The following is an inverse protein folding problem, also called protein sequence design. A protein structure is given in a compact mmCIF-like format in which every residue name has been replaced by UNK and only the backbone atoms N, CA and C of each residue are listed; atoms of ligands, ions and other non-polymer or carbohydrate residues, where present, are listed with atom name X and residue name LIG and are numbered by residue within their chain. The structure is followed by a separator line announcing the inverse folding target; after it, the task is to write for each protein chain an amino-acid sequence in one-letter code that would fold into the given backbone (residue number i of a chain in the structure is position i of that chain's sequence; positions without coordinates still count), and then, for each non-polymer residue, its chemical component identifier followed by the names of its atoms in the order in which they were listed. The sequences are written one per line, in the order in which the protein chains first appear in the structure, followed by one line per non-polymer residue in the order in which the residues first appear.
data_IF_925327244027
#
_entry.id   IF_925327244027
#
_cell.length_a   1.000
_cell.length_b   1.000
_cell.length_c   1.000
_cell.angle_alpha   90.00
_cell.angle_beta   90.00
_cell.angle_gamma   90.00
#
_symmetry.space_group_name_H-M   'P 1'
#
loop_
_entity.id
_entity.type
_entity.pdbx_description
1 polymer ?
#
# COMPACT_ATOMS: atom_id res chain seq x y z
N UNK A 1 -31.57 -9.15 15.42
CA UNK A 1 -31.17 -8.28 16.07
C UNK A 1 -30.55 -6.88 14.58
N UNK A 2 -31.68 -6.32 14.21
CA UNK A 2 -31.21 -5.31 12.59
C UNK A 2 -29.84 -4.69 13.53
N UNK A 3 -28.80 -4.53 13.39
CA UNK A 3 -27.76 -3.57 13.13
C UNK A 3 -28.25 -2.87 12.56
N UNK A 4 -28.85 -1.28 12.84
CA UNK A 4 -29.02 -0.40 11.74
C UNK A 4 -27.66 0.28 11.39
N UNK A 5 -27.10 0.40 10.38
CA UNK A 5 -26.52 0.94 9.46
C UNK A 5 -26.58 2.40 10.10
N UNK A 6 -25.88 2.94 10.78
CA UNK A 6 -26.50 4.92 10.42
C UNK A 6 -25.37 5.26 10.32
N UNK A 7 -25.92 5.68 8.96
CA UNK A 7 -25.47 6.55 7.63
C UNK A 7 -25.46 8.03 8.31
N UNK A 8 -24.90 8.46 8.62
CA UNK A 8 -24.31 9.56 9.18
C UNK A 8 -24.40 10.91 7.54
N UNK A 9 -25.40 11.73 7.36
CA UNK A 9 -24.93 12.17 6.39
C UNK A 9 -23.57 13.18 6.87
N UNK A 10 -22.64 12.84 5.63
CA UNK A 10 -21.50 13.50 5.86
C UNK A 10 -21.14 14.44 4.90
N UNK A 11 -20.24 15.55 4.97
CA UNK A 11 -19.76 16.42 3.70
C UNK A 11 -18.62 16.64 3.91
N UNK A 12 -18.02 15.82 3.14
CA UNK A 12 -16.57 15.77 2.59
C UNK A 12 -16.26 17.42 2.02
N UNK A 13 -15.50 18.06 2.76
CA UNK A 13 -14.49 19.17 1.79
C UNK A 13 -13.16 18.78 1.70
N UNK A 14 -12.93 19.31 0.07
CA UNK A 14 -11.58 19.20 -0.46
C UNK A 14 -11.02 21.06 -0.34
N UNK A 15 -9.81 20.73 -0.55
CA UNK A 15 -9.45 22.11 -1.26
C UNK A 15 -8.11 21.73 -1.63
N UNK A 16 -8.00 22.23 -3.18
CA UNK A 16 -6.37 21.62 -3.58
C UNK A 16 -5.64 23.18 -3.82
N UNK A 17 -4.64 23.48 -3.14
CA UNK A 17 -3.62 24.31 -3.24
C UNK A 17 -2.34 23.79 -3.97
N UNK A 18 -2.04 25.26 -4.75
CA UNK A 18 -1.18 24.96 -5.88
C UNK A 18 0.12 25.92 -5.99
N UNK A 19 1.00 25.75 -6.64
CA UNK A 19 1.96 27.13 -6.95
C UNK A 19 3.15 26.96 -5.44
N UNK A 20 2.75 26.11 -4.62
CA UNK A 20 3.68 25.79 -3.60
C UNK A 20 5.07 25.59 -3.98
N UNK A 21 5.60 26.73 -2.93
CA UNK A 21 7.42 26.28 -2.82
C UNK A 21 7.74 24.35 -2.29
N UNK A 22 8.93 23.84 -3.14
CA UNK A 22 9.71 22.42 -2.76
C UNK A 22 10.00 22.96 -1.28
N UNK A 23 9.82 21.35 -1.09
CA UNK A 23 10.51 21.34 0.25
C UNK A 23 10.73 22.23 1.20
N UNK A 24 9.24 22.55 1.45
CA UNK A 24 8.40 23.76 2.41
C UNK A 24 7.68 23.12 2.88
N UNK A 25 8.05 23.73 4.61
CA UNK A 25 6.55 23.00 5.58
C UNK A 25 5.55 24.35 5.53
N UNK A 26 4.28 23.85 5.25
CA UNK A 26 3.16 25.07 5.15
C UNK A 26 2.53 24.42 6.21
N UNK A 27 1.30 25.22 6.94
CA UNK A 27 0.81 25.11 7.69
C UNK A 27 -0.58 25.50 7.31
N UNK A 28 -1.98 24.93 7.64
CA UNK A 28 -3.41 25.27 7.32
C UNK A 28 -4.38 25.11 8.28
N UNK A 29 -5.66 25.47 7.61
CA UNK A 29 -6.36 25.76 9.06
C UNK A 29 -7.85 25.75 8.40
N UNK A 30 -8.76 25.05 8.71
CA UNK A 30 -10.11 25.58 8.20
C UNK A 30 -11.26 26.57 8.65
N UNK A 31 -11.58 27.35 8.15
CA UNK A 31 -12.26 28.23 8.94
C UNK A 31 -13.81 28.58 7.82
N UNK A 32 -14.80 29.12 8.65
CA UNK A 32 -15.73 29.12 8.10
C UNK A 32 -16.18 30.81 8.10
N UNK A 33 -17.31 31.92 7.44
CA UNK A 33 -18.19 33.12 7.90
C UNK A 33 -16.81 33.09 9.08
N UNK A 34 -15.76 33.35 9.19
CA UNK A 34 -14.72 34.28 10.03
C UNK A 34 -14.12 33.97 10.90
N UNK A 35 -14.93 32.29 11.65
CA UNK A 35 -14.80 31.69 12.57
C UNK A 35 -13.92 30.49 11.83
N UNK A 36 -12.65 30.46 12.98
CA UNK A 36 -12.08 29.28 12.79
C UNK A 36 -12.59 27.74 13.53
N UNK A 37 -12.27 26.28 12.84
CA UNK A 37 -12.81 25.07 12.33
C UNK A 37 -12.09 24.49 12.87
N UNK A 38 -10.57 24.45 12.87
CA UNK A 38 -9.80 23.30 13.57
C UNK A 38 -8.88 24.25 13.65
N UNK A 39 -8.19 23.06 13.95
CA UNK A 39 -6.96 23.17 14.80
C UNK A 39 -5.43 23.11 13.53
N UNK A 40 -4.61 24.12 13.96
CA UNK A 40 -3.33 24.34 12.71
C UNK A 40 -3.09 22.73 12.43
N UNK A 41 -3.17 22.40 11.36
CA UNK A 41 -2.41 21.29 10.60
C UNK A 41 -0.70 21.91 9.77
N UNK A 42 -0.31 21.03 9.47
CA UNK A 42 0.89 21.28 8.82
C UNK A 42 0.95 19.87 7.49
N UNK A 43 2.09 20.32 6.15
CA UNK A 43 2.62 19.66 5.39
C UNK A 43 3.46 20.32 4.95
N UNK A 44 4.25 19.07 4.74
CA UNK A 44 5.76 18.93 3.81
C UNK A 44 5.55 19.01 2.52
N UNK A 45 6.17 19.96 1.18
CA UNK A 45 6.06 19.80 -0.79
C UNK A 45 6.87 18.73 -0.63
N UNK A 46 7.13 18.22 -1.65
CA UNK A 46 7.90 17.44 -2.13
C UNK A 46 9.27 18.02 -2.31
N UNK A 47 10.38 17.40 -1.75
CA UNK A 47 11.25 18.35 -1.76
C UNK A 47 12.22 18.58 -3.70
N UNK A 48 12.79 19.11 -3.70
CA UNK A 48 13.45 19.81 -5.37
C UNK A 48 14.74 18.68 -5.50
N UNK A 49 14.52 17.88 -6.82
CA UNK A 49 15.46 17.11 -7.17
C UNK A 49 16.63 17.46 -7.48
N UNK A 50 16.64 18.99 -7.33
CA UNK A 50 18.05 19.38 -7.91
C UNK A 50 18.99 19.60 -6.02
N UNK A 51 18.07 19.63 -4.94
CA UNK A 51 18.55 19.76 -3.60
C UNK A 51 18.79 18.59 -2.74
N UNK A 52 18.30 17.50 -3.04
CA UNK A 52 18.47 16.51 -2.43
C UNK A 52 18.23 15.42 -2.84
N UNK A 53 18.35 14.25 -2.35
CA UNK A 53 18.89 13.00 -3.04
C UNK A 53 17.69 11.72 -2.47
N UNK A 54 18.00 12.27 -0.69
CA UNK A 54 17.29 11.99 0.00
C UNK A 54 15.80 11.94 0.59
N UNK A 55 15.05 10.75 0.85
CA UNK A 55 13.29 10.56 1.16
C UNK A 55 13.37 9.36 2.27
N UNK A 56 12.47 10.49 3.07
CA UNK A 56 12.21 9.38 4.55
C UNK A 56 10.85 9.35 3.92
N UNK A 57 10.11 8.10 4.73
CA UNK A 57 8.90 7.92 4.67
C UNK A 57 8.58 7.01 5.36
N UNK A 58 7.31 6.50 5.99
CA UNK A 58 6.98 5.70 6.65
C UNK A 58 5.61 5.11 5.87
N UNK A 59 6.15 3.84 5.50
CA UNK A 59 5.11 2.46 5.28
C UNK A 59 4.55 1.70 6.30
N UNK A 60 3.06 2.20 6.23
CA UNK A 60 1.88 1.10 6.82
C UNK A 60 0.69 0.77 6.31
N UNK A 61 0.11 -0.39 6.41
CA UNK A 61 -0.53 -1.39 5.75
C UNK A 61 -1.79 -1.67 6.84
N UNK A 62 -2.95 -2.22 5.91
CA UNK A 62 -4.16 -3.09 6.75
C UNK A 62 -4.45 -2.76 8.37
N UNK A 63 -4.83 -1.20 8.44
CA UNK A 63 -5.64 -0.94 9.58
C UNK A 63 -6.33 -1.63 9.29
N UNK A 64 -7.28 -1.31 8.97
CA UNK A 64 -8.39 -2.60 8.59
C UNK A 64 -9.53 -2.09 9.61
N UNK A 65 -9.59 -0.95 10.45
CA UNK A 65 -10.73 -0.47 10.84
C UNK A 65 -12.33 -1.04 10.92
N UNK A 66 -12.86 -1.51 11.51
CA UNK A 66 -13.88 -1.95 12.08
C UNK A 66 -14.94 -1.24 12.91
N UNK A 67 -16.00 -1.24 12.34
CA UNK A 67 -17.20 -0.79 13.31
C UNK A 67 -18.10 -1.70 14.02
N UNK A 68 -18.04 -2.72 13.36
CA UNK A 68 -18.33 -3.92 13.82
C UNK A 68 -17.84 -5.11 14.70
N UNK A 69 -16.87 -5.08 15.36
CA UNK A 69 -15.56 -5.61 15.58
C UNK A 69 -15.79 -6.99 16.20
N UNK A 70 -15.40 -8.22 15.36
CA UNK A 70 -15.24 -9.27 15.15
C UNK A 70 -14.15 -9.52 16.67
N UNK A 71 -13.00 -8.31 17.12
CA UNK A 71 -12.57 -9.16 17.93
C UNK A 71 -12.41 -8.28 19.51
N UNK A 72 -13.10 -7.68 19.49
CA UNK A 72 -13.71 -7.04 20.42
C UNK A 72 -12.61 -5.78 21.14
N UNK A 73 -11.91 -5.35 20.10
CA UNK A 73 -10.54 -4.19 20.55
C UNK A 73 -11.20 -3.07 19.66
N UNK A 74 -10.51 -1.81 20.29
CA UNK A 74 -10.87 -0.29 19.28
C UNK A 74 -9.60 -0.58 18.16
N UNK A 75 -9.99 -0.81 17.09
CA UNK A 75 -8.88 -1.21 15.94
C UNK A 75 -8.53 0.21 15.63
N UNK A 76 -9.60 1.32 15.60
CA UNK A 76 -9.09 3.18 14.97
C UNK A 76 -8.26 3.41 16.27
N UNK A 77 -8.13 3.32 17.36
CA UNK A 77 -6.97 3.42 18.15
C UNK A 77 -5.93 2.82 17.97
N UNK A 78 -5.99 1.71 17.24
CA UNK A 78 -4.67 0.56 17.39
C UNK A 78 -3.49 1.16 16.30
N UNK A 79 -4.82 1.21 14.93
CA UNK A 79 -4.09 2.31 13.58
C UNK A 79 -3.34 3.32 13.70
N UNK A 80 -3.80 4.24 14.89
CA UNK A 80 -3.58 5.78 15.54
C UNK A 80 -2.64 5.40 16.52
N UNK A 81 -2.32 5.11 17.28
CA UNK A 81 -0.71 4.50 17.96
C UNK A 81 -0.38 3.85 17.41
N UNK A 82 -0.23 2.88 16.24
CA UNK A 82 1.14 2.30 15.73
C UNK A 82 1.60 3.32 14.56
N UNK A 83 0.79 4.49 14.32
CA UNK A 83 1.06 5.68 13.26
C UNK A 83 1.89 6.48 14.37
N UNK A 84 1.68 6.84 15.36
CA UNK A 84 1.74 7.84 16.47
C UNK A 84 3.07 7.28 16.82
N UNK A 85 3.65 6.34 16.97
CA UNK A 85 5.13 5.46 17.63
C UNK A 85 5.65 5.23 16.15
N UNK A 86 5.27 5.27 15.44
CA UNK A 86 6.58 5.18 13.96
C UNK A 86 6.90 6.61 13.75
N UNK A 87 5.85 7.60 13.97
CA UNK A 87 6.35 9.20 13.80
C UNK A 87 7.17 9.40 14.87
N UNK A 88 7.03 8.67 15.98
CA UNK A 88 8.11 8.80 17.39
C UNK A 88 9.51 9.15 16.96
N UNK A 89 9.31 7.99 16.81
CA UNK A 89 10.54 6.61 15.96
C UNK A 89 11.80 7.69 14.79
N UNK A 90 10.27 8.15 14.19
CA UNK A 90 11.15 8.45 12.58
C UNK A 90 10.38 10.10 12.70
N UNK A 91 10.51 10.78 13.22
CA UNK A 91 10.32 12.17 13.75
C UNK A 91 10.38 13.07 12.30
N UNK A 92 11.53 12.83 11.48
CA UNK A 92 11.87 13.44 9.82
C UNK A 92 11.37 13.14 8.80
N UNK A 93 10.43 11.94 8.93
CA UNK A 93 9.67 11.66 7.92
C UNK A 93 8.93 12.00 6.76
N UNK A 94 9.13 11.95 5.36
CA UNK A 94 8.57 13.04 4.69
C UNK A 94 6.88 13.00 4.60
N UNK A 95 6.77 11.36 4.35
CA UNK A 95 5.08 11.55 3.92
C UNK A 95 4.92 9.88 5.13
N UNK A 96 3.89 9.36 4.78
CA UNK A 96 3.31 8.05 5.44
C UNK A 96 2.97 7.34 4.04
N UNK A 97 3.24 6.63 3.42
CA UNK A 97 2.61 5.91 2.36
C UNK A 97 1.57 4.61 3.03
N UNK A 98 0.48 4.40 3.10
CA UNK A 98 -0.32 3.53 3.49
C UNK A 98 -0.73 2.73 2.25
N UNK A 99 -0.23 1.54 2.43
CA UNK A 99 -0.53 0.04 1.26
C UNK A 99 -1.91 -0.03 1.28
N UNK A 100 -2.88 0.07 1.80
CA UNK A 100 -4.62 -0.28 1.57
C UNK A 100 -5.12 -0.96 2.87
N UNK A 101 -6.18 -1.46 2.74
CA UNK A 101 -6.96 -2.01 3.49
C UNK A 101 -6.86 -0.58 5.07
N UNK A 102 -7.31 0.17 4.67
CA UNK A 102 -7.57 1.31 5.57
C UNK A 102 -9.06 0.92 6.89
N UNK A 103 -9.54 0.51 6.43
CA UNK A 103 -11.11 0.14 6.85
C UNK A 103 -11.34 -1.35 6.53
N UNK A 104 -12.08 -1.95 7.34
CA UNK A 104 -12.75 -3.40 7.11
C UNK A 104 -13.85 -3.68 5.66
N UNK A 105 -14.57 -2.61 5.84
CA UNK A 105 -15.83 -2.76 4.45
C UNK A 105 -16.09 -1.08 4.28
N UNK A 106 -15.23 -0.88 3.04
CA UNK A 106 -15.38 0.54 2.42
C UNK A 106 -16.67 1.47 2.02
N UNK A 107 -17.83 0.66 2.54
CA UNK A 107 -18.97 1.13 2.36
C UNK A 107 -19.43 1.52 3.58
N UNK A 108 -18.69 1.45 4.69
CA UNK A 108 -19.31 1.68 6.29
C UNK A 108 -18.44 2.37 6.81
N UNK A 109 -19.35 4.21 6.07
CA UNK A 109 -18.68 5.28 6.68
C UNK A 109 -18.40 5.67 8.13
N UNK A 110 -19.03 4.61 8.70
CA UNK A 110 -18.65 4.81 10.63
C UNK A 110 -17.20 4.46 10.28
N UNK A 111 -16.92 3.41 10.01
CA UNK A 111 -15.55 2.74 10.16
C UNK A 111 -14.22 4.10 9.39
N UNK A 112 -14.76 4.97 8.94
CA UNK A 112 -13.60 5.91 7.69
C UNK A 112 -13.97 6.92 8.92
N UNK A 113 -14.69 7.56 9.28
CA UNK A 113 -15.02 8.65 10.17
C UNK A 113 -14.17 8.18 11.90
N UNK A 114 -14.12 6.91 12.28
CA UNK A 114 -13.39 6.73 13.12
C UNK A 114 -12.10 6.67 13.56
N UNK A 115 -11.68 5.90 12.24
CA UNK A 115 -10.23 5.61 11.69
C UNK A 115 -9.67 7.37 11.69
N UNK A 116 -10.21 7.86 10.82
CA UNK A 116 -9.60 9.42 10.58
C UNK A 116 -10.25 10.62 12.01
N UNK A 117 -11.14 10.01 12.73
CA UNK A 117 -11.27 11.03 14.21
C UNK A 117 -9.75 10.74 15.19
N UNK A 118 -9.45 9.24 15.14
CA UNK A 118 -8.82 8.84 16.00
C UNK A 118 -7.72 9.07 15.38
N UNK A 119 -6.88 9.33 14.26
CA UNK A 119 -5.66 9.79 13.58
C UNK A 119 -5.76 10.77 13.42
N UNK A 120 -6.59 11.52 13.61
CA UNK A 120 -6.59 13.19 12.91
C UNK A 120 -5.45 13.96 13.79
N UNK A 121 -5.19 14.05 15.16
CA UNK A 121 -3.79 14.69 15.60
C UNK A 121 -2.53 14.26 15.10
N UNK A 122 -2.31 12.88 14.01
CA UNK A 122 -1.14 13.13 13.04
C UNK A 122 -1.15 13.01 11.82
N UNK A 123 -2.68 12.81 11.31
CA UNK A 123 -3.13 13.04 9.77
C UNK A 123 -3.17 14.51 9.67
N UNK A 124 -3.04 15.72 10.70
CA UNK A 124 -3.18 16.69 10.27
C UNK A 124 -1.49 17.72 10.20
N UNK A 125 -0.80 16.64 10.11
CA UNK A 125 0.68 16.96 10.47
C UNK A 125 1.73 16.01 9.58
N UNK A 126 1.02 15.64 8.89
CA UNK A 126 1.66 14.90 7.90
C UNK A 126 1.12 14.21 6.89
N UNK A 127 1.39 14.35 5.40
CA UNK A 127 1.08 13.64 4.57
C UNK A 127 0.73 12.08 4.23
N UNK A 128 -0.40 11.66 3.76
CA UNK A 128 -0.69 10.15 3.18
C UNK A 128 -0.40 10.26 1.51
N UNK A 129 0.27 8.91 1.00
CA UNK A 129 0.02 8.46 -0.15
C UNK A 129 -0.68 7.62 -0.07
N UNK A 130 -1.95 7.30 -0.15
CA UNK A 130 -2.94 6.17 0.46
C UNK A 130 -2.57 5.09 -0.99
N UNK A 131 -2.81 3.72 -1.21
CA UNK A 131 -3.46 2.94 -2.04
C UNK A 131 -4.46 2.46 -1.52
N UNK A 132 -5.04 2.03 -2.45
CA UNK A 132 -6.22 1.53 -2.14
C UNK A 132 -6.52 -0.41 -2.59
N UNK A 133 -6.83 -1.11 -0.98
CA UNK A 133 -6.55 -2.62 -0.62
C UNK A 133 -7.92 -2.94 -0.99
N UNK A 134 -8.44 -4.03 -0.58
CA UNK A 134 -9.50 -4.67 -1.54
C UNK A 134 -10.43 -4.68 -0.40
N UNK A 135 -10.55 -3.95 0.92
CA UNK A 135 -11.50 -3.54 2.00
C UNK A 135 -12.29 -2.48 1.56
N UNK A 136 -11.38 -1.44 0.50
CA UNK A 136 -11.84 -0.74 0.26
C UNK A 136 -13.06 -0.63 -0.57
N UNK A 137 -13.14 -1.69 -1.14
CA UNK A 137 -14.08 -1.74 -2.47
C UNK A 137 -15.26 -2.91 -2.07
N UNK A 138 -15.14 -3.32 -0.76
CA UNK A 138 -16.38 -4.15 -0.08
C UNK A 138 -17.73 -3.67 0.17
N UNK A 139 -18.63 -3.91 0.48
CA UNK A 139 -20.25 -3.24 0.54
C UNK A 139 -20.53 -4.35 1.50
N UNK A 140 -21.83 -3.74 2.14
CA UNK A 140 -22.84 -4.64 2.95
C UNK A 140 -23.49 -5.19 2.55
N UNK A 141 -23.93 -4.71 0.84
CA UNK A 141 -24.76 -4.68 -0.41
C UNK A 141 -24.14 -6.47 -0.78
N UNK A 142 -24.68 -7.56 -1.11
CA UNK A 142 -24.02 -8.37 -1.68
C UNK A 142 -23.59 -7.89 -3.01
N UNK A 143 -22.56 -8.94 -3.92
CA UNK A 143 -22.23 -8.47 -4.95
C UNK A 143 -22.19 -7.04 -5.22
N UNK A 144 -22.05 -5.99 -4.75
CA UNK A 144 -21.70 -4.50 -5.14
C UNK A 144 -20.33 -4.07 -4.41
N UNK A 145 -19.61 -3.84 -5.35
CA UNK A 145 -18.15 -3.42 -5.10
C UNK A 145 -18.04 -2.08 -5.36
N UNK A 146 -17.41 -1.02 -4.92
CA UNK A 146 -17.40 0.30 -4.88
C UNK A 146 -16.36 0.98 -4.35
N UNK A 147 -15.70 1.56 -5.29
CA UNK A 147 -14.24 2.43 -4.91
C UNK A 147 -14.62 4.16 -4.29
N UNK A 148 -16.25 4.22 -4.59
CA UNK A 148 -17.11 5.48 -4.45
C UNK A 148 -16.86 6.13 -3.42
N UNK A 149 -16.09 5.29 -2.14
CA UNK A 149 -15.85 5.49 -0.26
C UNK A 149 -14.51 6.12 -0.45
N UNK A 150 -13.33 5.77 -1.39
CA UNK A 150 -11.77 5.63 -0.63
C UNK A 150 -12.07 7.16 -1.78
N UNK A 151 -12.39 7.14 -3.09
CA UNK A 151 -12.13 8.44 -3.60
C UNK A 151 -13.13 9.48 -2.97
N UNK A 152 -14.19 9.25 -2.51
CA UNK A 152 -14.60 10.41 -1.43
C UNK A 152 -13.42 11.26 -0.36
N UNK A 153 -12.65 10.14 0.18
CA UNK A 153 -12.06 10.17 1.51
C UNK A 153 -10.66 10.89 1.18
N UNK A 154 -9.81 10.34 -0.21
CA UNK A 154 -8.34 10.87 -0.62
C UNK A 154 -8.59 11.47 -2.25
N UNK A 155 -8.42 12.48 -2.55
CA UNK A 155 -8.20 13.11 -3.04
C UNK A 155 -6.95 13.27 -3.98
N UNK A 156 -6.95 11.65 -4.42
CA UNK A 156 -5.65 11.25 -5.66
C UNK A 156 -6.15 11.86 -6.61
N UNK A 157 -5.30 12.40 -7.99
CA UNK A 157 -5.39 12.61 -8.98
C UNK A 157 -5.22 11.11 -9.49
N UNK A 158 -6.81 10.52 -10.23
CA UNK A 158 -6.43 9.19 -11.19
C UNK A 158 -5.85 9.45 -12.34
N UNK A 159 -5.11 8.61 -12.53
CA UNK A 159 -4.23 8.49 -14.36
C UNK A 159 -5.10 8.18 -15.33
N UNK A 160 -5.70 7.19 -14.87
CA UNK A 160 -6.53 6.98 -15.67
C UNK A 160 -7.78 7.94 -16.11
N UNK A 161 -8.44 7.93 -15.23
CA UNK A 161 -9.56 8.82 -15.27
C UNK A 161 -9.49 10.33 -15.70
N UNK A 162 -8.34 10.93 -15.42
CA UNK A 162 -7.85 12.40 -15.53
C UNK A 162 -8.40 12.90 -14.55
N UNK A 163 -8.62 12.59 -12.91
CA UNK A 163 -8.71 13.19 -11.73
C UNK A 163 -10.08 14.06 -11.79
N UNK A 164 -11.08 13.74 -12.80
CA UNK A 164 -12.25 14.58 -12.99
C UNK A 164 -13.25 13.73 -12.61
N UNK A 165 -12.97 12.48 -11.49
CA UNK A 165 -13.97 11.54 -10.72
C UNK A 165 -14.64 12.11 -9.33
N UNK A 166 -14.17 13.74 -9.03
CA UNK A 166 -14.03 14.37 -8.43
C UNK A 166 -15.58 15.48 -8.37
N UNK A 167 -15.71 15.85 -9.86
CA UNK A 167 -16.59 16.75 -9.82
C UNK A 167 -17.98 16.81 -10.75
N UNK A 168 -18.09 15.49 -11.61
CA UNK A 168 -19.16 14.59 -12.30
C UNK A 168 -19.78 13.71 -11.30
N UNK A 169 -20.75 13.78 -10.72
CA UNK A 169 -21.65 12.83 -10.07
C UNK A 169 -21.10 10.69 -10.54
N UNK A 170 -20.50 10.87 -9.46
CA UNK A 170 -20.43 9.50 -9.67
C UNK A 170 -20.88 8.32 -10.51
N UNK A 171 -20.30 8.15 -11.56
CA UNK A 171 -20.32 7.14 -12.14
C UNK A 171 -19.32 5.65 -11.13
N UNK A 172 -20.28 5.30 -10.40
CA UNK A 172 -19.55 4.21 -9.44
C UNK A 172 -18.82 2.83 -10.60
N UNK A 173 -17.23 3.25 -11.06
CA UNK A 173 -16.41 2.61 -11.59
C UNK A 173 -15.45 1.82 -10.89
N UNK A 174 -15.83 0.90 -10.73
CA UNK A 174 -14.68 -0.12 -9.57
C UNK A 174 -13.82 -0.21 -10.20
N UNK A 175 -13.04 0.33 -11.70
CA UNK A 175 -11.75 -0.27 -12.68
C UNK A 175 -11.15 1.61 -12.28
N UNK A 176 -12.03 2.40 -12.11
CA UNK A 176 -11.42 3.64 -12.07
C UNK A 176 -11.14 4.37 -10.44
N UNK A 177 -9.87 4.81 -10.29
CA UNK A 177 -9.73 5.16 -9.42
C UNK A 177 -8.12 4.37 -8.58
N UNK A 178 -7.54 5.38 -7.73
CA UNK A 178 -6.10 5.41 -7.10
C UNK A 178 -5.08 4.68 -7.91
N UNK A 179 -4.88 4.87 -9.04
CA UNK A 179 -3.84 4.57 -9.85
C UNK A 179 -2.85 6.03 -10.49
N UNK A 180 -2.12 6.49 -9.35
CA UNK A 180 -1.15 7.76 -9.64
C UNK A 180 0.06 7.82 -9.05
N UNK A 181 0.74 8.51 -9.63
CA UNK A 181 2.14 8.56 -9.34
C UNK A 181 2.51 10.11 -9.17
N UNK A 182 3.60 10.41 -8.12
CA UNK A 182 4.50 11.50 -8.19
C UNK A 182 5.70 11.51 -7.58
N UNK A 183 7.05 12.37 -7.47
CA UNK A 183 7.90 11.92 -7.38
C UNK A 183 8.25 13.08 -5.80
N UNK A 184 9.17 12.94 -5.25
CA UNK A 184 9.73 13.03 -3.85
C UNK A 184 11.45 13.33 -4.41
N UNK A 185 11.63 14.25 -4.20
CA UNK A 185 13.14 14.39 -4.89
C UNK A 185 13.43 13.71 -5.97
N UNK A 186 14.43 12.90 -6.27
CA UNK A 186 15.04 11.92 -7.17
C UNK A 186 13.94 10.15 -7.18
N UNK A 187 13.36 10.15 -6.41
CA UNK A 187 12.26 9.23 -5.90
C UNK A 187 10.98 9.38 -6.75
N UNK A 188 10.83 8.53 -7.87
CA UNK A 188 9.73 8.28 -8.44
C UNK A 188 8.73 7.42 -7.78
N UNK A 189 7.23 7.96 -7.64
CA UNK A 189 6.43 6.23 -6.73
C UNK A 189 5.12 6.44 -7.59
N UNK A 190 5.04 5.09 -8.16
CA UNK A 190 3.96 4.68 -9.16
C UNK A 190 2.83 4.13 -7.81
N UNK A 191 1.98 4.23 -7.95
CA UNK A 191 0.81 3.52 -7.27
C UNK A 191 -0.59 2.97 -7.95
N UNK A 192 -0.40 1.60 -8.04
CA UNK A 192 -1.32 0.67 -9.14
C UNK A 192 -2.49 0.24 -7.91
N UNK A 193 -3.45 0.42 -8.79
CA UNK A 193 -4.77 -0.31 -8.08
C UNK A 193 -5.05 -1.91 -8.03
N UNK A 194 -4.87 -3.07 -7.30
CA UNK A 194 -4.91 -3.96 -7.51
C UNK A 194 -5.95 -4.98 -7.48
N UNK A 195 -6.95 -4.06 -7.37
CA UNK A 195 -8.64 -4.30 -7.63
C UNK A 195 -9.31 -3.70 -8.82
N UNK A 196 -7.99 -3.52 -9.91
CA UNK A 196 -9.20 -3.30 -11.15
C UNK A 196 -9.25 -4.33 -12.02
N UNK A 197 -10.46 -4.38 -12.82
CA UNK A 197 -11.01 -5.46 -13.78
C UNK A 197 -11.31 -6.55 -12.48
N UNK A 198 -12.34 -6.44 -11.64
CA UNK A 198 -12.99 -7.40 -10.81
C UNK A 198 -14.37 -8.27 -11.59
N UNK A 199 -14.47 -7.41 -12.58
CA UNK A 199 -15.23 -8.03 -13.38
C UNK A 199 -14.75 -8.57 -14.35
N UNK A 200 -13.76 -8.21 -14.71
CA UNK A 200 -12.89 -9.50 -15.63
C UNK A 200 -12.76 -10.40 -14.72
N UNK A 201 -13.23 -11.49 -14.84
CA UNK A 201 -12.81 -12.95 -14.08
C UNK A 201 -11.42 -13.37 -14.45
N UNK A 202 -10.63 -12.60 -14.50
CA UNK A 202 -9.15 -13.35 -14.68
C UNK A 202 -7.81 -12.38 -14.77
N UNK A 203 -7.99 -10.92 -14.31
CA UNK A 203 -7.55 -10.08 -14.15
C UNK A 203 -7.33 -8.97 -12.80
N UNK A 204 -6.75 -8.79 -11.76
CA UNK A 204 -6.51 -8.42 -11.33
C UNK A 204 -6.17 -6.80 -11.33
N UNK A 205 -5.26 -6.31 -12.75
CA UNK A 205 -4.97 -5.15 -12.77
C UNK A 205 -5.22 -5.01 -14.48
N UNK A 206 -5.92 -4.25 -15.21
CA UNK A 206 -5.94 -3.87 -16.26
C UNK A 206 -4.99 -3.59 -17.25
N UNK A 207 -5.20 -3.48 -18.40
CA UNK A 207 -4.24 -3.17 -19.36
C UNK A 207 -4.03 -2.02 -19.36
N UNK A 208 -4.76 -1.02 -19.31
CA UNK A 208 -4.41 0.60 -19.64
C UNK A 208 -3.68 0.90 -17.89
N UNK A 209 -3.78 0.33 -16.79
CA UNK A 209 -2.72 0.16 -15.84
C UNK A 209 -1.63 -0.09 -16.18
N UNK A 210 -1.10 -1.39 -17.20
CA UNK A 210 -0.15 -2.08 -17.46
C UNK A 210 0.73 -0.72 -18.28
N UNK A 211 0.11 -0.40 -19.77
CA UNK A 211 0.55 0.79 -20.29
C UNK A 211 0.57 2.04 -19.87
N UNK A 212 0.00 2.82 -18.82
CA UNK A 212 -0.09 3.70 -17.89
C UNK A 212 1.74 3.74 -17.05
N UNK A 213 1.60 2.34 -16.18
CA UNK A 213 2.86 2.25 -15.81
C UNK A 213 4.23 2.78 -16.98
N UNK A 214 4.36 1.40 -17.96
CA UNK A 214 5.65 1.95 -18.87
C UNK A 214 5.47 2.95 -19.16
N UNK A 215 4.41 4.23 -19.20
CA UNK A 215 4.86 5.37 -19.89
C UNK A 215 5.46 6.17 -18.76
N UNK A 216 4.56 6.13 -17.69
CA UNK A 216 4.80 6.73 -16.03
C UNK A 216 6.72 6.72 -16.10
N UNK A 217 6.71 5.44 -15.82
CA UNK A 217 7.82 5.75 -15.42
C UNK A 217 9.53 5.23 -15.88
N UNK A 218 8.97 5.64 -17.60
CA UNK A 218 10.15 5.89 -18.77
C UNK A 218 10.30 7.17 -18.65
N UNK A 219 8.94 7.61 -18.80
CA UNK A 219 8.98 9.67 -18.98
C UNK A 219 9.89 9.78 -16.96
N UNK A 220 9.53 9.65 -15.63
CA UNK A 220 10.10 9.72 -14.64
C UNK A 220 11.53 9.71 -14.46
N UNK A 221 12.25 8.64 -15.06
CA UNK A 221 13.70 8.30 -15.86
C UNK A 221 14.52 9.00 -16.72
N UNK A 222 13.43 9.72 -17.41
CA UNK A 222 13.45 10.86 -18.78
C UNK A 222 13.87 12.50 -18.28
N UNK A 223 13.08 12.25 -16.69
CA UNK A 223 13.17 13.26 -16.10
C UNK A 223 13.99 13.33 -15.03
N UNK A 224 15.13 12.61 -14.72
CA UNK A 224 16.47 11.97 -13.89
C UNK A 224 15.95 11.73 -12.80
N UNK A 225 14.79 10.54 -13.02
CA UNK A 225 14.50 9.85 -11.35
C UNK A 225 15.66 9.02 -11.51
N UNK A 226 16.17 9.07 -9.72
CA UNK A 226 17.05 7.46 -9.53
C UNK A 226 16.64 6.17 -9.01
N UNK A 227 15.57 6.58 -8.19
CA UNK A 227 14.80 5.74 -7.85
C UNK A 227 13.43 5.32 -8.54
N UNK A 228 12.79 4.05 -8.40
CA UNK A 228 11.45 4.22 -8.83
C UNK A 228 11.09 3.14 -7.46
N UNK A 229 9.74 3.60 -6.88
CA UNK A 229 9.15 2.84 -6.08
C UNK A 229 7.63 2.20 -6.26
N UNK A 230 7.07 0.98 -6.57
CA UNK A 230 5.85 0.79 -7.07
C UNK A 230 5.11 0.70 -5.70
N UNK A 231 3.80 1.02 -5.53
CA UNK A 231 3.28 0.68 -4.15
C UNK A 231 2.06 -0.11 -4.88
N UNK A 232 1.56 -0.90 -4.47
CA UNK A 232 0.40 -1.81 -4.47
C UNK A 232 -0.32 -2.44 -3.13
N UNK A 233 -1.57 -2.64 -3.42
CA UNK A 233 -2.17 -3.79 -1.95
C UNK A 233 -1.49 -5.02 -2.09
N UNK A 234 -1.98 -5.92 -2.89
CA UNK A 234 -1.92 -7.48 -2.96
C UNK A 234 -0.55 -7.96 -3.04
N UNK A 235 0.36 -8.16 -2.48
CA UNK A 235 1.70 -8.49 -1.91
C UNK A 235 1.53 -9.54 -2.75
N UNK A 236 2.37 -9.86 -3.67
CA UNK A 236 3.11 -10.68 -4.97
C UNK A 236 4.16 -11.49 -4.44
N UNK A 237 5.06 -10.85 -3.41
CA UNK A 237 6.46 -11.64 -3.01
C UNK A 237 6.09 -11.48 -1.28
N UNK A 238 5.52 -12.07 -0.97
CA UNK A 238 5.38 -12.23 0.71
C UNK A 238 5.48 -13.28 1.36
N UNK A 239 5.77 -13.64 2.60
CA UNK A 239 6.00 -14.55 3.61
C UNK A 239 4.21 -15.21 4.42
N UNK A 240 3.42 -14.20 3.40
CA UNK A 240 2.26 -14.52 4.34
C UNK A 240 0.98 -15.57 2.97
N UNK A 241 0.38 -16.02 3.12
CA UNK A 241 0.09 -17.33 2.56
C UNK A 241 -1.44 -16.68 1.47
N UNK A 242 -1.74 -15.61 1.25
CA UNK A 242 -1.97 -14.80 0.12
C UNK A 242 -1.70 -14.97 -1.24
N UNK A 243 0.09 -14.46 -0.91
CA UNK A 243 0.88 -14.77 -2.09
C UNK A 243 0.86 -15.83 -2.69
N UNK A 244 1.08 -16.94 -1.61
CA UNK A 244 0.71 -18.84 -2.49
C UNK A 244 -0.31 -19.29 -3.00
N UNK A 245 -1.26 -18.61 -2.40
CA UNK A 245 -2.93 -19.26 -2.39
C UNK A 245 -3.54 -18.63 -3.26
N UNK A 246 -3.58 -17.10 -3.60
CA UNK A 246 -4.64 -16.36 -3.75
C UNK A 246 -4.47 -16.38 -5.72
N UNK A 247 -5.83 -16.93 -6.59
CA UNK A 247 -5.29 -16.97 -7.99
C UNK A 247 -5.25 -15.21 -8.14
N UNK A 248 -5.94 -14.71 -7.93
CA UNK A 248 -5.86 -13.14 -8.57
C UNK A 248 -4.30 -12.54 -8.19
N UNK A 249 -3.66 -12.54 -7.02
CA UNK A 249 -2.68 -12.04 -6.59
C UNK A 249 -1.47 -13.28 -7.54
N UNK A 250 -1.47 -13.73 -8.03
CA UNK A 250 -0.33 -14.95 -8.96
C UNK A 250 -0.82 -14.22 -10.25
N UNK A 251 -2.29 -13.83 -10.77
CA UNK A 251 -2.42 -13.33 -11.89
C UNK A 251 -1.76 -11.86 -11.73
N UNK A 252 -1.28 -11.16 -10.64
CA UNK A 252 -0.82 -9.31 -10.89
C UNK A 252 0.20 -10.03 -10.89
N UNK A 253 1.26 -10.92 -10.16
CA UNK A 253 2.69 -11.62 -10.19
C UNK A 253 2.93 -11.89 -11.93
N UNK A 254 2.08 -12.54 -12.51
CA UNK A 254 1.96 -12.55 -14.13
C UNK A 254 2.29 -11.61 -14.57
N UNK A 255 1.34 -10.31 -13.94
CA UNK A 255 1.36 -9.24 -14.94
C UNK A 255 2.31 -8.56 -14.94
N UNK A 256 2.47 -8.00 -14.13
CA UNK A 256 3.64 -7.34 -13.53
C UNK A 256 5.65 -7.53 -13.38
N UNK A 257 6.22 -8.93 -13.43
CA UNK A 257 6.87 -9.81 -13.27
C UNK A 257 8.02 -9.13 -14.11
N UNK A 258 7.30 -9.54 -15.47
CA UNK A 258 8.44 -8.92 -16.57
C UNK A 258 8.53 -7.29 -16.87
N UNK A 259 7.80 -6.02 -16.30
CA UNK A 259 7.50 -5.10 -16.53
C UNK A 259 8.16 -4.39 -15.18
N UNK A 260 8.42 -5.13 -14.07
CA UNK A 260 9.27 -5.08 -12.98
C UNK A 260 10.53 -4.94 -13.20
N UNK A 261 11.22 -5.78 -14.12
CA UNK A 261 12.90 -5.71 -14.55
C UNK A 261 13.48 -5.28 -16.02
N UNK A 262 11.83 -4.81 -16.90
CA UNK A 262 12.43 -4.04 -17.70
C UNK A 262 12.34 -2.87 -17.81
N UNK A 263 11.41 -2.13 -16.60
CA UNK A 263 11.44 -0.54 -16.29
C UNK A 263 12.37 -0.65 -14.87
N UNK A 264 13.39 -1.27 -14.33
CA UNK A 264 13.78 -1.43 -13.14
C UNK A 264 13.27 -0.75 -11.98
N UNK A 265 12.18 -1.11 -11.95
CA UNK A 265 11.79 -1.11 -10.48
C UNK A 265 12.70 -1.36 -9.08
N UNK A 266 12.83 -0.63 -8.45
CA UNK A 266 14.09 -0.80 -7.33
C UNK A 266 13.45 -1.09 -6.72
N UNK A 267 12.31 -1.09 -5.93
CA UNK A 267 11.44 -1.10 -4.56
C UNK A 267 9.91 -1.53 -4.95
N UNK A 268 9.32 -2.41 -4.47
CA UNK A 268 7.74 -2.95 -4.12
C UNK A 268 7.46 -3.13 -3.02
N UNK A 269 6.11 -2.03 -2.29
CA UNK A 269 5.99 -1.77 -1.22
C UNK A 269 4.18 -2.04 -1.60
N UNK A 270 3.89 -3.04 -0.43
CA UNK A 270 3.20 -4.05 -0.22
C UNK A 270 1.81 -4.39 0.97
N UNK A 271 1.04 -4.62 1.19
CA UNK A 271 -0.28 -4.81 1.79
C UNK A 271 -0.51 -6.25 1.72
N UNK A 272 -1.46 -6.16 2.30
CA UNK A 272 -2.69 -7.26 2.45
C UNK A 272 -2.30 -8.95 3.21
N UNK A 273 -1.02 -9.35 3.27
CA UNK A 273 -0.58 -10.22 4.00
C UNK A 273 -0.18 -9.59 5.11
N UNK A 274 -1.15 -9.99 6.14
CA UNK A 274 -0.67 -9.28 7.72
C UNK A 274 0.46 -10.10 8.45
N UNK A 275 1.86 -10.16 7.66
CA UNK A 275 2.97 -10.48 8.17
C UNK A 275 4.16 -9.58 7.48
N UNK A 276 4.96 -8.89 8.51
CA UNK A 276 6.38 -8.10 8.00
C UNK A 276 7.00 -9.02 7.24
N UNK A 277 7.15 -9.08 6.12
CA UNK A 277 8.71 -9.45 5.11
C UNK A 277 9.19 -8.87 4.28
N UNK A 278 10.19 -8.81 3.76
CA UNK A 278 11.17 -8.42 3.08
C UNK A 278 12.37 -9.43 2.15
N UNK A 279 12.37 -9.02 0.62
CA UNK A 279 12.90 -10.17 0.43
C UNK A 279 14.29 -9.60 0.27
N UNK A 280 15.19 -10.64 -0.66
CA UNK A 280 16.49 -10.31 -0.90
C UNK A 280 16.37 -9.22 -2.28
N UNK A 281 17.06 -8.71 -3.24
CA UNK A 281 17.13 -8.01 -4.45
C UNK A 281 16.60 -9.41 -5.32
N UNK A 282 15.74 -9.31 -6.09
CA UNK A 282 15.56 -10.24 -6.79
C UNK A 282 15.02 -9.92 -8.65
N UNK A 283 15.75 -10.93 -9.13
CA UNK A 283 15.60 -10.81 -10.45
C UNK A 283 14.04 -11.88 -11.24
N UNK A 284 12.91 -10.91 -11.55
CA UNK A 284 11.41 -11.77 -11.79
C UNK A 284 11.11 -11.97 -13.14
N UNK A 285 11.68 -11.56 -13.87
CA UNK A 285 11.78 -12.03 -15.24
C UNK A 285 12.18 -13.53 -15.64
N UNK A 286 13.44 -13.78 -15.08
CA UNK A 286 13.62 -15.17 -14.79
C UNK A 286 12.80 -16.14 -14.01
N UNK A 287 11.54 -15.73 -13.91
CA UNK A 287 10.89 -16.68 -13.42
C UNK A 287 10.00 -17.71 -14.75
N UNK A 288 10.93 -19.11 -14.34
CA UNK A 288 9.83 -19.96 -15.71
C UNK A 288 8.44 -20.29 -14.94
N UNK A 289 7.73 -20.24 -13.76
CA UNK A 289 6.59 -20.06 -13.20
C UNK A 289 5.83 -18.75 -12.30
N UNK A 290 5.82 -18.27 -13.12
CA UNK A 290 5.24 -16.67 -12.08
C UNK A 290 3.94 -17.29 -11.44
N UNK A 291 3.41 -17.96 -11.77
CA UNK A 291 2.10 -18.11 -11.01
C UNK A 291 3.06 -19.42 -9.45
N UNK A 292 3.91 -19.76 -9.27
CA UNK A 292 4.40 -20.46 -8.03
C UNK A 292 5.10 -19.43 -7.55
N UNK A 293 5.96 -18.20 -8.39
CA UNK A 293 7.11 -17.06 -7.39
C UNK A 293 8.13 -17.95 -7.72
N UNK A 294 9.04 -18.90 -7.94
CA UNK A 294 10.71 -18.39 -7.85
C UNK A 294 10.82 -17.43 -8.77
N UNK A 295 11.93 -16.88 -8.24
CA UNK A 295 12.96 -16.29 -8.57
C UNK A 295 14.11 -15.91 -8.31
N UNK A 296 15.08 -15.09 -9.55
CA UNK A 296 16.79 -15.32 -9.12
C UNK A 296 16.95 -14.00 -7.79
N UNK A 297 17.20 -14.84 -7.29
CA UNK A 297 18.06 -14.05 -5.82
C UNK A 297 19.36 -13.21 -6.65
N UNK A 298 19.23 -12.14 -7.27
CA UNK A 298 20.91 -11.43 -7.10
C UNK A 298 21.84 -10.92 -6.25
N UNK A 299 23.40 -10.84 -6.19
CA UNK A 299 23.73 -10.72 -4.88
C UNK A 299 24.28 -8.73 -5.07
N UNK A 300 24.01 -8.33 -4.45
CA UNK A 300 24.49 -6.71 -4.82
C UNK A 300 25.48 -6.48 -3.52
N UNK A 301 26.03 -5.53 -3.98
CA UNK A 301 27.30 -5.38 -3.04
C UNK A 301 26.80 -4.43 -1.85
N UNK A 302 27.09 -4.45 -0.47
CA UNK A 302 26.46 -4.45 0.08
C UNK A 302 27.46 -3.91 1.81
N UNK A 303 27.31 -2.68 2.15
CA UNK A 303 27.76 -2.27 3.45
C UNK A 303 27.06 -2.34 4.92
N UNK A 304 27.40 -2.20 6.04
CA UNK A 304 26.54 -1.68 7.14
C UNK A 304 26.58 0.06 7.40
N UNK A 305 25.88 0.44 7.86
CA UNK A 305 25.88 2.21 8.16
C UNK A 305 26.73 1.58 9.66
N UNK A 306 26.66 2.93 10.40
CA UNK A 306 27.22 3.35 11.89
C UNK A 306 26.21 2.71 12.79
N UNK A 307 24.83 2.50 12.25
CA UNK A 307 23.81 1.47 13.03
C UNK A 307 23.79 -0.18 13.02
N UNK A 308 24.46 -0.56 12.04
CA UNK A 308 24.57 -1.97 11.56
C UNK A 308 23.33 -2.30 10.63
N UNK A 309 22.83 -1.33 10.34
CA UNK A 309 22.02 -1.72 8.78
C UNK A 309 22.36 -2.00 7.42
N UNK A 310 22.26 -2.60 7.32
CA UNK A 310 22.31 -3.54 5.53
C UNK A 310 22.14 -2.40 4.81
N UNK A 311 23.34 -1.75 4.20
CA UNK A 311 22.83 -0.71 2.99
C UNK A 311 23.17 -2.17 1.83
N UNK A 312 22.50 -1.59 0.80
CA UNK A 312 22.35 -2.20 -0.22
C UNK A 312 22.94 -0.83 -1.55
N UNK A 313 24.34 -1.52 -2.53
CA UNK A 313 24.49 -0.51 -3.26
C UNK A 313 24.43 -0.96 -5.06
N UNK A 314 23.39 0.17 -5.53
CA UNK A 314 22.41 0.28 -6.40
C UNK A 314 22.16 -1.67 -6.84
N UNK A 315 21.20 -2.25 -6.54
CA UNK A 315 20.92 -4.05 -6.35
C UNK A 315 20.35 -3.78 -7.62
N UNK A 316 20.88 -4.85 -9.12
CA UNK A 316 20.26 -5.21 -10.18
C UNK A 316 19.14 -6.30 -10.18
N UNK A 317 18.12 -5.47 -9.00
CA UNK A 317 16.75 -6.36 -8.73
C UNK A 317 16.19 -5.49 -8.09
N UNK A 318 14.79 -5.72 -8.02
CA UNK A 318 13.31 -5.35 -7.07
C UNK A 318 13.53 -6.09 -5.54
N UNK A 319 13.31 -5.20 -4.52
CA UNK A 319 13.24 -5.51 -3.28
C UNK A 319 11.94 -5.31 -2.77
N UNK A 320 10.82 -6.53 -2.11
CA UNK A 320 9.60 -6.39 -2.15
C UNK A 320 9.79 -6.38 -0.38
N UNK A 321 9.00 -5.32 -0.40
CA UNK A 321 8.69 -5.67 1.51
C UNK A 321 6.80 -5.15 1.97
N UNK A 322 6.61 -6.06 2.54
CA UNK A 322 5.34 -6.17 2.87
C UNK A 322 5.41 -5.63 4.69
N UNK A 323 4.79 -4.59 5.10
CA UNK A 323 4.48 -3.65 5.89
C UNK A 323 4.09 -4.28 7.35
N UNK A 324 3.29 -5.76 6.99
CA UNK A 324 2.21 -6.01 8.12
C UNK A 324 1.27 -5.59 8.49
N UNK A 325 0.46 -5.60 9.48
CA UNK A 325 -0.67 -4.98 9.88
C UNK A 325 -0.47 -3.84 10.63
N UNK A 326 -0.96 -2.31 10.34
CA UNK A 326 -1.00 -1.40 11.64
C UNK A 326 -2.14 -1.21 12.57
N UNK A 327 -3.09 -2.74 12.28
CA UNK A 327 -4.38 -2.89 13.20
C UNK A 327 -4.06 -3.93 13.88
N UNK A 328 -4.95 -4.81 14.50
CA UNK A 328 -5.39 -5.80 15.17
C UNK A 328 -5.51 -7.36 14.88
N UNK A 329 -5.27 -7.43 13.42
CA UNK A 329 -5.28 -8.63 12.57
C UNK A 329 -3.72 -9.11 12.40
N UNK A 330 -3.20 -10.30 12.35
CA UNK A 330 -2.26 -10.93 12.06
C UNK A 330 -2.44 -12.29 11.60
N UNK A 331 -1.24 -12.00 10.76
CA UNK A 331 -1.46 -13.66 9.77
C UNK A 331 0.14 -14.91 10.70
N UNK A 332 -0.19 -15.81 10.28
CA UNK A 332 1.10 -16.73 10.45
C UNK A 332 1.52 -16.54 9.09
N UNK A 333 3.36 -16.06 9.23
CA UNK A 333 4.17 -16.05 8.23
C UNK A 333 3.86 -17.81 7.61
N UNK A 334 4.47 -17.93 6.33
CA UNK A 334 4.76 -19.10 6.06
C UNK A 334 5.99 -19.48 6.48
N UNK A 335 6.69 -20.38 7.28
CA UNK A 335 7.41 -20.73 8.08
C UNK A 335 8.47 -21.61 7.39
N UNK A 336 9.45 -21.53 7.76
CA UNK A 336 10.60 -22.41 6.87
C UNK A 336 9.87 -23.82 7.49
N UNK A 337 9.76 -24.92 6.26
CA UNK A 337 9.79 -26.59 6.63
C UNK A 337 8.82 -26.97 7.35
N UNK A 338 7.67 -25.96 7.24
CA UNK A 338 6.59 -26.37 8.19
C UNK A 338 5.33 -26.34 7.30
N UNK A 339 5.21 -27.50 6.13
CA UNK A 339 3.85 -27.65 5.42
C UNK A 339 3.15 -28.69 6.13
N UNK A 340 3.47 -29.78 7.39
CA UNK A 340 2.62 -30.27 8.04
C UNK A 340 1.34 -29.23 8.66
N UNK A 341 1.93 -28.06 9.16
CA UNK A 341 1.09 -26.87 9.93
C UNK A 341 0.11 -25.89 8.57
N UNK A 342 1.08 -25.89 7.58
CA UNK A 342 0.15 -24.90 6.05
C UNK A 342 -0.72 -26.32 5.80
N UNK A 343 -0.45 -27.54 5.71
CA UNK A 343 -1.78 -28.14 5.23
C UNK A 343 -2.58 -28.54 6.13
N UNK A 344 -3.25 -28.21 7.33
CA UNK A 344 -4.05 -28.40 8.12
C UNK A 344 -4.75 -26.90 8.29
N UNK A 345 -4.24 -25.67 7.86
CA UNK A 345 -5.20 -24.34 7.84
C UNK A 345 -5.31 -23.70 6.97
N UNK A 346 -4.81 -24.41 5.70
CA UNK A 346 -4.54 -23.83 4.05
C UNK A 346 -4.63 -25.10 3.08
N UNK A 347 -5.65 -25.84 2.77
CA UNK A 347 -5.55 -26.58 1.76
C UNK A 347 -5.27 -26.69 0.59
N UNK A 348 -5.03 -25.78 0.12
CA UNK A 348 -4.43 -25.31 -1.40
C UNK A 348 -2.83 -24.83 -1.45
N UNK A 349 -2.06 -24.98 -0.33
CA UNK A 349 -0.41 -25.32 -0.10
C UNK A 349 -0.31 -26.88 0.18
N UNK A 350 -1.23 -27.36 0.50
CA UNK A 350 -0.81 -29.34 0.35
C UNK A 350 -0.65 -29.71 -0.78
N UNK A 351 -0.59 -28.88 -2.04
CA UNK A 351 -0.01 -29.53 -3.23
C UNK A 351 1.60 -29.03 -3.46
N UNK A 352 2.08 -27.64 -2.57
CA UNK A 352 3.50 -27.50 -2.87
C UNK A 352 4.33 -28.39 -1.81
N UNK A 353 5.52 -28.95 -2.76
CA UNK A 353 6.54 -29.86 -1.92
C UNK A 353 7.28 -29.05 -1.00
N UNK A 354 8.63 -29.59 -0.15
CA UNK A 354 9.01 -28.57 0.90
C UNK A 354 9.77 -28.21 0.18
N UNK A 355 10.58 -28.85 -1.15
CA UNK A 355 11.72 -27.89 -2.21
C UNK A 355 11.15 -26.84 -2.38
N UNK A 356 9.98 -26.68 -3.09
CA UNK A 356 8.96 -25.25 -3.63
C UNK A 356 8.79 -24.22 -2.23
N UNK A 357 8.75 -24.67 -1.42
CA UNK A 357 8.76 -23.67 0.03
C UNK A 357 9.89 -22.92 0.42
N UNK A 358 11.05 -24.31 0.31
CA UNK A 358 11.99 -23.99 0.58
C UNK A 358 12.95 -22.80 -0.07
N UNK A 359 12.74 -23.08 -1.29
CA UNK A 359 13.20 -22.39 -2.75
C UNK A 359 12.29 -21.10 -2.28
N UNK A 360 11.08 -20.79 -2.06
CA UNK A 360 10.82 -19.87 -1.76
C UNK A 360 10.82 -18.68 -0.30
N UNK A 361 10.83 -19.55 0.47
CA UNK A 361 11.74 -19.16 1.49
C UNK A 361 12.72 -18.25 1.71
N UNK A 362 13.74 -18.98 0.47
CA UNK A 362 15.30 -18.43 0.50
C UNK A 362 15.27 -17.04 -0.05
N UNK A 363 14.12 -16.73 -1.00
CA UNK A 363 13.87 -15.32 -1.78
C UNK A 363 14.02 -14.58 -0.59
N UNK A 364 13.61 -14.68 0.72
CA UNK A 364 13.47 -13.69 1.74
C UNK A 364 14.69 -13.16 2.90
N UNK A 365 14.90 -12.22 3.12
CA UNK A 365 16.37 -11.82 3.91
C UNK A 365 15.07 -12.17 5.51
N UNK A 366 14.26 -11.22 5.49
CA UNK A 366 13.26 -11.62 6.79
C UNK A 366 11.73 -11.80 6.80
N UNK A 367 11.24 -12.38 7.27
CA UNK A 367 9.64 -12.64 7.60
C UNK A 367 9.62 -13.23 9.19
N UNK A 368 8.64 -12.24 9.55
CA UNK A 368 8.15 -12.43 11.07
C UNK A 368 6.60 -11.95 11.07
N UNK A 369 6.56 -13.42 12.43
CA UNK A 369 4.87 -12.94 12.90
C UNK A 369 5.22 -11.37 13.43
N UNK A 370 3.79 -10.89 13.05
CA UNK A 370 3.54 -9.77 14.15
C UNK A 370 4.31 -10.00 15.90
N UNK A 371 4.81 -9.08 16.05
CA UNK A 371 5.11 -8.80 17.89
C UNK A 371 3.72 -9.06 17.89
N UNK A 372 3.01 -10.28 18.74
CA UNK A 372 2.14 -10.09 19.42
C UNK A 372 2.15 -9.84 20.73
N UNK A 373 1.98 -8.44 20.88
CA UNK A 373 1.73 -7.48 22.07
C UNK A 373 1.26 -8.03 23.00
N UNK A 374 1.61 -9.31 23.73
CA UNK A 374 0.67 -9.57 25.04
C UNK A 374 -0.38 -8.36 26.26
#
# INVERSE_FOLDING_TARGET
VEIGVLTRPETICRAEVSSLSPGTLWYWRIAAKGKVLSPVGSFKTAADPDKTDEVSFIQVSDTQNAYYNEHKRNEAAYGADTLLEALRHFPNADFVLHTGDFVETGSIEDEWFDLFKRSAPILMQTTVAPVAGNHEVYSLQDGVRSFGAFERHFNVNDALTGGAALTSGLKEDPDGGATYSFDWGRVHFAVLNTNDNQHAQHSALSLAQLEWLKKDVRTSRERGAQWVILALHKGIYSKGYHSLEDADIRRVRQALTALIDDLRIDVVLQGHDHVYSRTKALKVRDNDDPSFCPARVTQPDFTYDADFFKVLHAPKGAVFVTADTAGTKANDAVADGTLKHLGKVRPALKSMTENELESYSYLFETGMQPHRSS
#
